data_IF_907817686878
#
_entry.id   IF_907817686878
#
_cell.length_a   1.000
_cell.length_b   1.000
_cell.length_c   1.000
_cell.angle_alpha   90.00
_cell.angle_beta   90.00
_cell.angle_gamma   90.00
#
_symmetry.space_group_name_H-M   'P 1'
#
loop_
_entity.id
_entity.type
_entity.pdbx_description
1 polymer ?
#
# COMPACT_ATOMS: atom_id res chain seq x y z
N UNK A 1 0.32 6.88 5.42
CA UNK A 1 0.47 7.00 6.64
C UNK A 1 -0.52 6.67 6.76
N UNK A 2 -1.54 6.46 6.82
CA UNK A 2 -2.84 5.84 7.37
C UNK A 2 -2.79 4.37 7.25
N UNK A 3 -2.64 4.05 5.95
CA UNK A 3 -2.74 2.73 5.73
C UNK A 3 -1.04 1.76 6.29
N UNK A 4 -0.20 2.49 6.55
CA UNK A 4 0.69 1.84 7.78
C UNK A 4 0.35 1.63 8.98
N UNK A 5 -0.38 2.65 9.89
CA UNK A 5 -0.68 2.71 10.90
C UNK A 5 -1.66 1.98 11.50
N UNK A 6 -3.39 2.23 10.69
CA UNK A 6 -4.50 1.54 10.55
C UNK A 6 -5.03 1.82 12.24
N UNK A 7 -4.98 2.89 11.93
CA UNK A 7 -5.33 3.59 13.33
C UNK A 7 -6.80 3.03 14.08
N UNK A 8 -7.08 2.60 15.52
CA UNK A 8 -8.06 2.57 15.84
C UNK A 8 -8.44 3.17 17.71
N UNK A 9 -9.23 3.48 17.41
CA UNK A 9 -9.62 3.70 19.19
C UNK A 9 -10.09 2.81 20.14
N UNK A 10 -10.01 1.61 19.66
CA UNK A 10 -9.95 -0.26 20.47
C UNK A 10 -9.32 -0.25 21.00
N UNK A 11 -8.86 -0.47 22.31
CA UNK A 11 -7.56 -1.05 22.51
C UNK A 11 -6.68 -0.10 22.51
N UNK A 12 -6.84 1.17 23.38
CA UNK A 12 -5.50 2.46 22.89
C UNK A 12 -4.26 1.41 23.85
N UNK A 13 -3.02 2.05 23.18
CA UNK A 13 -1.40 1.38 23.97
C UNK A 13 -1.32 2.50 24.88
N UNK A 14 -0.46 2.41 25.70
CA UNK A 14 -0.13 3.42 26.69
C UNK A 14 -0.13 4.93 26.33
N UNK A 15 0.17 4.88 25.08
CA UNK A 15 0.75 6.46 24.32
C UNK A 15 -0.22 6.68 23.28
N UNK A 16 -1.62 6.61 23.63
CA UNK A 16 -2.94 7.27 22.60
C UNK A 16 -3.39 6.07 21.31
N UNK A 17 -3.71 6.04 20.05
CA UNK A 17 -4.58 5.02 19.20
C UNK A 17 -3.85 4.11 19.27
N UNK A 18 -4.96 2.71 19.55
CA UNK A 18 -4.32 1.81 18.83
C UNK A 18 -3.97 1.42 17.30
N UNK A 19 -3.11 0.14 16.89
CA UNK A 19 -2.75 0.02 15.19
C UNK A 19 -3.57 -1.69 15.26
N UNK A 20 -4.49 -1.62 14.10
CA UNK A 20 -4.00 -2.80 13.71
C UNK A 20 -3.79 -3.66 12.82
N UNK A 21 -2.41 -2.56 12.33
CA UNK A 21 -1.05 -3.38 11.86
C UNK A 21 -1.20 -2.58 10.64
N UNK A 22 -0.15 -2.84 9.83
CA UNK A 22 -0.20 -2.49 8.31
C UNK A 22 -1.37 -3.02 7.35
N UNK A 23 -2.07 -2.18 6.88
CA UNK A 23 -3.54 -2.53 5.76
C UNK A 23 -4.22 -3.63 6.83
N UNK A 24 -4.51 -3.06 8.12
CA UNK A 24 -5.57 -3.82 9.13
C UNK A 24 -5.28 -5.68 9.15
N UNK A 25 -3.84 -5.61 8.79
CA UNK A 25 -3.55 -7.45 8.67
C UNK A 25 -2.63 -7.76 9.44
N UNK A 26 -2.17 -6.99 10.66
CA UNK A 26 -1.54 -7.22 12.13
C UNK A 26 -1.68 -9.00 12.58
N UNK A 27 -2.86 -8.92 12.80
CA UNK A 27 -3.28 -10.00 13.53
C UNK A 27 -2.92 -11.42 12.19
N UNK A 28 -2.93 -10.93 10.91
CA UNK A 28 -3.30 -12.14 9.59
C UNK A 28 -1.61 -11.81 8.95
N UNK A 29 -0.86 -11.39 9.21
CA UNK A 29 0.27 -11.47 8.22
C UNK A 29 1.43 -12.11 8.91
N UNK A 30 2.09 -13.50 8.69
CA UNK A 30 2.80 -14.22 9.08
C UNK A 30 4.19 -13.57 8.48
N UNK A 31 4.04 -12.63 7.78
CA UNK A 31 5.30 -12.02 7.01
C UNK A 31 5.92 -10.55 7.23
N UNK A 32 7.04 -10.18 6.87
CA UNK A 32 7.15 -8.78 7.55
C UNK A 32 6.14 -7.75 6.79
N UNK A 33 5.51 -7.00 7.34
CA UNK A 33 4.70 -6.00 6.76
C UNK A 33 4.59 -5.20 5.55
N UNK A 34 6.24 -4.96 5.49
CA UNK A 34 6.57 -4.04 4.27
C UNK A 34 6.64 -4.31 3.10
N UNK A 35 6.37 -5.87 2.94
CA UNK A 35 6.32 -6.81 1.75
C UNK A 35 4.80 -6.56 1.25
N UNK A 36 4.03 -6.30 1.97
CA UNK A 36 2.31 -5.62 1.46
C UNK A 36 2.34 -4.46 1.40
N UNK A 37 3.37 -3.10 2.09
CA UNK A 37 3.10 -1.88 1.70
C UNK A 37 3.79 -1.94 0.53
N UNK A 38 5.49 -2.30 0.15
CA UNK A 38 5.61 -1.96 -1.12
C UNK A 38 4.74 -2.38 -2.24
N UNK A 39 3.80 -3.75 -2.35
CA UNK A 39 3.11 -4.17 -3.04
C UNK A 39 2.04 -3.36 -3.55
N UNK A 40 1.75 -3.05 -1.94
CA UNK A 40 -0.15 -2.18 -1.74
C UNK A 40 0.48 -0.94 -2.87
N UNK A 41 1.56 -0.32 -2.67
CA UNK A 41 2.01 1.60 -2.95
C UNK A 41 2.06 1.13 -4.57
N UNK A 42 2.84 0.29 -4.93
CA UNK A 42 2.83 -0.08 -6.41
C UNK A 42 1.60 -0.30 -7.14
N UNK A 43 0.52 -1.34 -6.09
CA UNK A 43 -0.50 -0.88 -7.21
C UNK A 43 -1.12 0.21 -7.12
N UNK A 44 -1.46 1.12 -6.28
CA UNK A 44 -1.90 2.46 -6.22
C UNK A 44 -0.94 3.03 -7.34
N UNK A 45 -0.07 3.45 -7.37
CA UNK A 45 0.64 4.55 -8.23
C UNK A 45 0.25 3.53 -10.32
N UNK A 46 0.42 2.01 -9.89
CA UNK A 46 0.35 1.93 -11.63
C UNK A 46 -1.23 1.84 -12.09
N UNK A 47 -1.88 1.58 -11.18
CA UNK A 47 -3.47 1.53 -11.35
C UNK A 47 -3.89 3.37 -11.37
N UNK A 48 -3.14 4.25 -10.92
CA UNK A 48 -4.01 5.53 -10.39
C UNK A 48 -5.32 5.54 -9.83
N UNK A 49 -5.34 4.49 -8.88
CA UNK A 49 -6.75 4.71 -7.89
C UNK A 49 -6.38 5.70 -7.08
N UNK A 50 -7.25 6.96 -6.66
CA UNK A 50 -7.64 7.63 -5.90
C UNK A 50 -8.20 6.91 -4.69
N UNK A 51 -7.41 7.49 -3.52
CA UNK A 51 -7.79 6.99 -2.24
C UNK A 51 -8.84 7.84 -1.53
N UNK A 52 -9.81 7.60 -0.97
CA UNK A 52 -10.72 8.31 -0.19
C UNK A 52 -10.92 7.65 0.93
N UNK A 53 -11.22 8.18 2.43
CA UNK A 53 -11.21 7.95 3.26
C UNK A 53 -12.96 8.38 3.93
N UNK A 54 -13.63 7.24 4.79
CA UNK A 54 -15.02 8.37 5.40
C UNK A 54 -14.95 8.14 6.58
N UNK A 55 -15.91 8.53 7.37
CA UNK A 55 -16.34 8.29 8.88
C UNK A 55 -16.94 7.70 8.98
N UNK A 56 -16.63 6.92 10.08
CA UNK A 56 -17.57 5.74 10.72
C UNK A 56 -17.75 5.83 12.22
N UNK A 57 -18.84 5.74 12.92
CA UNK A 57 -19.12 5.75 14.20
C UNK A 57 -19.27 7.59 14.95
N UNK A 58 -18.10 8.21 14.79
CA UNK A 58 -18.58 9.97 14.91
C UNK A 58 -17.78 10.69 13.65
N UNK A 59 -18.83 12.16 14.41
CA UNK A 59 -17.86 13.12 13.30
C UNK A 59 -17.33 14.37 14.37
N UNK A 60 -16.71 14.52 14.83
CA UNK A 60 -15.98 15.45 15.98
C UNK A 60 -16.68 14.95 17.28
N UNK A 61 -16.18 15.75 18.27
CA UNK A 61 -17.14 15.08 19.32
C UNK A 61 -18.39 15.18 19.65
N UNK A 62 -19.11 15.36 18.49
CA UNK A 62 -20.55 15.81 19.13
C UNK A 62 -21.29 14.74 18.33
N UNK A 63 -21.08 14.35 16.74
CA UNK A 63 -22.32 14.22 15.70
C UNK A 63 -21.91 12.06 16.10
N UNK A 64 -22.84 11.63 16.78
CA UNK A 64 -22.73 9.82 16.36
C UNK A 64 -23.71 10.02 14.86
N UNK A 65 -22.56 9.06 14.05
CA UNK A 65 -23.16 8.85 12.55
C UNK A 65 -23.03 7.30 12.59
N UNK A 66 -22.59 6.28 13.72
CA UNK A 66 -22.38 5.14 13.07
C UNK A 66 -21.88 4.62 12.12
N UNK A 67 -23.20 3.79 10.90
CA UNK A 67 -22.84 3.51 9.96
C UNK A 67 -23.54 4.34 8.72
N UNK A 68 -24.01 5.73 9.11
CA UNK A 68 -25.18 6.36 8.38
C UNK A 68 -24.27 7.06 7.14
N UNK A 69 -23.22 7.41 7.45
CA UNK A 69 -22.00 7.95 6.11
C UNK A 69 -21.48 6.73 5.28
N UNK A 70 -21.20 5.66 6.19
CA UNK A 70 -20.89 4.44 5.82
C UNK A 70 -21.89 4.06 4.18
N UNK A 71 -22.99 3.84 4.13
CA UNK A 71 -24.17 3.77 3.50
C UNK A 71 -23.87 4.43 2.42
N UNK A 72 -24.07 5.73 2.61
CA UNK A 72 -24.39 6.49 1.90
C UNK A 72 -23.40 6.95 0.53
N UNK A 73 -22.45 6.55 1.02
CA UNK A 73 -21.15 6.71 0.06
C UNK A 73 -20.95 5.67 -1.09
N UNK A 74 -21.39 4.63 -1.06
CA UNK A 74 -22.22 4.08 -2.67
C UNK A 74 -22.87 4.53 -3.52
N UNK A 75 -24.06 5.13 -2.82
CA UNK A 75 -25.38 5.99 -3.25
C UNK A 75 -24.63 7.18 -4.15
N UNK A 76 -23.47 7.83 -3.10
CA UNK A 76 -23.34 9.03 -4.21
C UNK A 76 -22.21 8.58 -5.26
N UNK A 77 -21.32 7.81 -4.76
CA UNK A 77 -19.96 7.30 -5.90
C UNK A 77 -20.87 6.66 -7.23
N UNK A 78 -21.67 5.97 -6.83
CA UNK A 78 -22.28 5.46 -8.38
C UNK A 78 -22.97 6.25 -9.26
N UNK A 79 -23.20 7.35 -8.64
CA UNK A 79 -24.13 8.59 -9.17
C UNK A 79 -23.07 9.31 -9.93
N UNK A 80 -21.71 9.53 -9.59
CA UNK A 80 -20.53 10.18 -10.01
C UNK A 80 -20.20 9.52 -11.58
N UNK A 81 -19.35 10.86 -12.38
CA UNK A 81 -19.01 10.28 -13.65
C UNK A 81 -17.59 10.10 -13.21
N UNK A 82 -17.17 9.47 -14.15
CA UNK A 82 -15.16 9.35 -13.70
C UNK A 82 -14.18 10.15 -13.29
N UNK A 83 -14.87 11.66 -14.19
CA UNK A 83 -14.28 12.59 -14.12
C UNK A 83 -14.56 13.40 -12.99
N UNK A 84 -15.94 13.51 -12.47
CA UNK A 84 -16.48 14.00 -11.25
C UNK A 84 -16.36 13.46 -9.96
N UNK A 85 -15.51 12.36 -10.14
CA UNK A 85 -14.80 11.66 -8.88
C UNK A 85 -13.13 11.79 -8.52
N UNK A 86 -12.55 12.28 -9.77
CA UNK A 86 -11.25 12.29 -9.96
C UNK A 86 -10.90 13.72 -9.42
N UNK A 87 -9.95 13.31 -7.96
CA UNK A 87 -9.42 14.21 -6.83
C UNK A 87 -8.52 15.67 -7.42
N UNK A 88 -7.89 15.59 -8.54
CA UNK A 88 -7.26 16.13 -8.88
C UNK A 88 -8.64 17.68 -9.45
N UNK A 89 -9.38 16.91 -10.56
CA UNK A 89 -10.38 18.43 -10.79
C UNK A 89 -11.55 18.46 -9.29
N UNK A 90 -11.74 17.82 -8.34
CA UNK A 90 -12.57 18.58 -7.39
C UNK A 90 -11.79 18.92 -6.19
N UNK A 91 -10.63 19.32 -6.53
CA UNK A 91 -9.25 19.99 -6.07
C UNK A 91 -9.53 21.52 -6.50
N UNK A 92 -9.57 21.14 -8.32
CA UNK A 92 -9.68 22.26 -8.92
C UNK A 92 -10.68 23.05 -8.87
N UNK A 93 -12.02 22.58 -9.09
CA UNK A 93 -13.28 23.04 -8.53
C UNK A 93 -13.65 23.61 -7.46
N UNK A 94 -12.50 23.46 -6.30
CA UNK A 94 -12.46 23.83 -5.00
C UNK A 94 -14.08 22.99 -4.29
N UNK A 95 -14.28 21.36 -4.28
CA UNK A 95 -15.15 20.40 -3.90
C UNK A 95 -14.02 20.01 -2.76
N UNK A 96 -12.54 20.09 -2.86
CA UNK A 96 -11.93 19.37 -2.12
C UNK A 96 -10.99 20.77 -0.93
N UNK A 97 -11.30 20.70 -0.08
CA UNK A 97 -10.07 21.63 0.30
C UNK A 97 -9.03 20.76 1.14
N UNK A 98 -7.20 21.79 1.18
CA UNK A 98 -6.72 20.99 1.77
C UNK A 98 -6.32 21.37 3.37
N UNK A 99 -6.28 20.53 4.01
CA UNK A 99 -5.81 20.87 5.57
C UNK A 99 -4.65 21.07 5.53
N UNK A 100 -4.07 22.40 6.14
CA UNK A 100 -2.74 23.26 6.44
C UNK A 100 -2.15 22.83 8.16
N UNK A 101 -1.42 22.75 8.53
CA UNK A 101 -0.48 22.25 10.09
C UNK A 101 -0.90 23.85 10.33
N UNK A 102 -1.67 24.07 11.59
CA UNK A 102 -1.49 25.40 11.97
C UNK A 102 -0.86 25.57 13.53
N UNK A 103 -1.12 26.63 14.09
CA UNK A 103 -0.50 26.88 15.98
C UNK A 103 -1.66 26.49 16.66
N UNK A 104 -1.70 25.89 17.76
CA UNK A 104 -2.86 26.21 18.98
C UNK A 104 -2.39 25.96 20.12
N UNK A 105 -2.69 27.15 20.86
CA UNK A 105 -1.67 27.27 22.29
C UNK A 105 -0.22 27.01 22.43
N UNK A 106 0.45 27.60 21.31
CA UNK A 106 2.25 27.47 21.38
C UNK A 106 2.44 26.04 20.79
N UNK A 107 2.10 25.26 20.32
CA UNK A 107 1.91 24.22 19.83
C UNK A 107 1.61 23.71 18.64
N UNK A 108 2.38 23.56 17.37
CA UNK A 108 2.15 22.80 15.85
C UNK A 108 1.18 21.81 15.62
N UNK A 109 -0.24 21.61 15.21
CA UNK A 109 -0.48 20.97 14.69
C UNK A 109 -0.32 20.34 13.11
N UNK A 110 -0.15 19.11 13.31
CA UNK A 110 0.10 18.49 12.10
C UNK A 110 -1.33 18.26 11.06
N UNK A 111 -2.15 18.97 10.89
CA UNK A 111 -3.05 18.58 10.12
C UNK A 111 -2.92 18.55 8.60
N UNK A 112 -2.25 19.05 8.35
CA UNK A 112 -2.49 18.76 6.96
C UNK A 112 -2.00 17.12 6.49
N UNK A 113 -1.30 16.12 7.62
CA UNK A 113 -1.55 14.65 7.52
C UNK A 113 -2.96 14.69 7.18
N UNK A 114 -3.98 14.87 7.47
CA UNK A 114 -5.12 14.50 7.17
C UNK A 114 -5.65 14.57 5.57
N UNK A 115 -4.81 15.03 4.92
CA UNK A 115 -4.66 15.45 3.40
C UNK A 115 -5.89 16.50 3.08
N UNK A 116 -6.82 16.14 2.56
CA UNK A 116 -8.14 16.77 1.55
C UNK A 116 -9.25 16.35 2.39
N UNK A 117 -10.47 16.90 2.65
CA UNK A 117 -11.67 17.07 3.05
C UNK A 117 -12.50 17.70 2.13
N UNK A 118 -13.59 16.95 2.22
CA UNK A 118 -15.22 17.66 1.12
C UNK A 118 -15.50 19.00 1.70
N UNK A 119 -16.08 19.81 0.47
CA UNK A 119 -16.74 21.55 1.00
C UNK A 119 -17.82 21.58 1.10
N UNK A 120 -18.84 22.00 1.49
CA UNK A 120 -20.01 22.82 1.41
C UNK A 120 -20.55 22.49 0.11
N UNK A 121 -19.30 23.29 -0.86
CA UNK A 121 -19.59 23.20 -2.57
C UNK A 121 -19.68 21.73 -2.97
N UNK A 122 -19.07 20.80 -2.51
CA UNK A 122 -19.21 19.44 -3.10
C UNK A 122 -20.49 18.60 -2.42
N UNK A 123 -20.90 19.00 -1.07
CA UNK A 123 -22.16 18.90 -0.92
C UNK A 123 -23.47 19.10 -1.55
N UNK A 124 -23.39 20.31 -2.17
CA UNK A 124 -24.65 21.33 -2.82
C UNK A 124 -24.43 20.59 -4.16
N UNK A 125 -23.07 20.06 -5.20
CA UNK A 125 -22.92 19.92 -6.43
C UNK A 125 -23.65 18.34 -6.28
N UNK A 126 -23.01 17.20 -5.76
CA UNK A 126 -23.45 15.47 -5.91
C UNK A 126 -24.14 15.19 -4.90
N UNK A 127 -24.53 15.80 -3.76
CA UNK A 127 -25.78 14.93 -2.37
C UNK A 127 -26.45 15.49 -2.84
N UNK A 128 -26.97 16.60 -3.69
CA UNK A 128 -28.64 16.72 -4.50
C UNK A 128 -29.02 15.63 -4.94
N UNK A 129 -27.80 14.82 -5.62
CA UNK A 129 -28.29 13.53 -6.20
C UNK A 129 -29.22 12.48 -5.67
N UNK A 130 -29.35 12.43 -4.33
CA UNK A 130 -29.56 11.79 -3.30
C UNK A 130 -30.91 12.13 -2.30
N UNK A 131 -29.81 13.84 -1.81
CA UNK A 131 -31.26 13.79 -0.67
C UNK A 131 -32.03 15.78 -1.37
N UNK A 132 -33.26 15.85 -1.16
CA UNK A 132 -33.74 17.45 -1.37
C UNK A 132 -33.22 18.21 -1.06
N UNK A 133 -32.58 18.14 0.38
CA UNK A 133 -31.76 19.64 1.32
C UNK A 133 -30.46 19.03 1.93
N UNK A 134 -29.49 18.91 0.63
CA UNK A 134 -28.17 18.31 1.24
C UNK A 134 -27.38 18.62 2.65
N UNK A 135 -27.77 20.54 2.44
CA UNK A 135 -27.10 21.48 3.48
C UNK A 135 -28.08 20.95 4.95
N UNK A 136 -29.07 20.89 5.04
CA UNK A 136 -29.75 20.60 5.82
C UNK A 136 -29.14 19.24 7.12
N UNK A 137 -28.90 17.94 6.20
CA UNK A 137 -28.12 17.17 6.29
C UNK A 137 -26.47 16.97 6.85
N UNK A 138 -25.58 17.77 6.09
CA UNK A 138 -24.37 17.93 6.20
C UNK A 138 -23.75 19.69 6.75
N UNK A 139 -24.08 19.58 7.88
CA UNK A 139 -24.15 20.98 8.67
C UNK A 139 -22.29 21.53 8.11
N UNK A 140 -21.75 22.95 8.68
CA UNK A 140 -20.69 23.25 8.58
C UNK A 140 -19.72 22.36 9.47
N UNK A 141 -20.56 22.15 10.95
CA UNK A 141 -19.56 21.67 11.51
C UNK A 141 -19.62 20.38 11.53
N UNK A 142 -20.42 19.70 10.70
CA UNK A 142 -19.88 18.30 10.60
C UNK A 142 -19.05 18.26 9.61
N UNK A 143 -19.17 19.25 8.31
CA UNK A 143 -18.08 19.43 7.27
C UNK A 143 -16.81 19.59 7.57
N UNK A 144 -16.43 20.48 9.24
CA UNK A 144 -15.21 21.05 9.99
C UNK A 144 -15.64 20.99 11.41
N UNK A 145 -15.02 19.22 11.44
CA UNK A 145 -15.51 19.37 13.17
C UNK A 145 -14.78 19.84 13.91
N UNK A 146 -13.67 20.64 13.56
CA UNK A 146 -12.74 21.72 14.49
C UNK A 146 -13.58 22.58 15.11
N UNK A 147 -14.68 22.82 14.06
CA UNK A 147 -15.87 24.06 14.79
C UNK A 147 -16.45 23.56 16.22
N UNK A 148 -16.69 22.39 16.35
CA UNK A 148 -17.25 21.85 17.09
C UNK A 148 -16.66 21.59 18.68
N UNK A 149 -15.35 21.31 18.34
CA UNK A 149 -14.30 21.96 19.67
C UNK A 149 -12.84 22.09 18.96
N UNK A 150 -12.00 22.75 18.66
CA UNK A 150 -10.95 23.01 18.42
C UNK A 150 -9.51 22.33 19.14
N UNK A 151 -9.60 22.16 20.19
CA UNK A 151 -8.78 21.80 21.17
C UNK A 151 -8.99 20.10 20.96
N UNK A 152 -10.11 19.31 21.05
CA UNK A 152 -10.25 18.01 20.83
C UNK A 152 -9.79 18.22 19.54
N UNK A 153 -9.94 18.46 18.27
CA UNK A 153 -9.25 18.88 16.99
C UNK A 153 -7.77 18.64 17.57
N UNK A 154 -7.17 19.43 17.78
CA UNK A 154 -5.96 19.44 18.16
C UNK A 154 -5.66 18.60 18.79
N UNK A 155 -5.94 17.75 19.59
CA UNK A 155 -5.72 16.34 20.58
C UNK A 155 -5.68 14.99 19.54
N UNK A 156 -6.68 15.13 18.92
CA UNK A 156 -7.21 13.99 17.92
C UNK A 156 -5.73 14.31 16.70
N UNK A 157 -5.88 15.36 16.51
CA UNK A 157 -4.46 15.72 15.48
C UNK A 157 -3.10 14.79 16.04
N UNK A 158 -2.82 15.16 17.21
CA UNK A 158 -1.56 14.91 17.95
C UNK A 158 -1.44 13.33 18.00
N UNK A 159 -2.44 12.91 18.66
CA UNK A 159 -2.79 11.53 18.65
C UNK A 159 -2.41 10.33 17.67
N UNK A 160 -3.37 10.92 16.27
CA UNK A 160 -2.48 10.23 15.08
C UNK A 160 -0.94 10.63 14.71
N UNK A 161 -0.51 11.48 15.09
CA UNK A 161 0.79 11.47 14.76
C UNK A 161 1.66 11.02 15.65
N UNK A 162 1.58 11.23 16.67
CA UNK A 162 2.53 10.11 17.83
C UNK A 162 2.39 8.68 17.50
N UNK A 163 0.82 8.02 17.46
CA UNK A 163 0.54 7.25 16.70
C UNK A 163 1.32 6.55 15.79
N UNK A 164 1.60 7.41 14.58
CA UNK A 164 1.93 7.03 13.01
C UNK A 164 3.65 6.97 13.82
N UNK A 165 3.98 7.74 14.55
CA UNK A 165 5.65 7.81 14.98
C UNK A 165 5.71 6.49 15.74
N UNK A 166 5.00 6.12 16.39
CA UNK A 166 5.40 4.84 17.12
C UNK A 166 5.69 3.43 16.15
N UNK A 167 4.64 3.17 15.07
CA UNK A 167 4.45 2.19 14.06
C UNK A 167 5.32 2.77 12.99
N UNK A 168 5.77 3.63 12.60
CA UNK A 168 6.56 4.04 11.97
C UNK A 168 8.72 3.34 12.58
N UNK A 169 8.58 3.90 13.63
CA UNK A 169 9.87 3.11 14.57
C UNK A 169 9.70 1.96 14.65
N UNK A 170 8.96 1.22 14.70
CA UNK A 170 8.92 -0.59 14.67
C UNK A 170 10.07 -1.00 13.37
N UNK A 171 9.27 -0.52 12.18
CA UNK A 171 10.13 -0.95 11.45
C UNK A 171 12.04 -0.47 11.21
N UNK A 172 12.35 0.48 12.04
CA UNK A 172 13.81 0.57 11.85
C UNK A 172 14.44 -0.24 13.63
N UNK A 173 13.42 -0.36 14.29
CA UNK A 173 13.74 -1.75 15.40
C UNK A 173 14.03 -2.89 14.55
N UNK A 174 12.78 -3.26 13.71
CA UNK A 174 13.41 -4.72 13.08
C UNK A 174 14.13 -4.81 11.92
N UNK A 175 14.58 -3.55 11.66
CA UNK A 175 15.57 -3.33 10.39
C UNK A 175 14.58 -3.76 9.33
N UNK A 176 13.43 -3.74 9.35
CA UNK A 176 12.70 -3.90 7.79
C UNK A 176 12.36 -2.83 7.09
N UNK A 177 12.66 -1.44 7.84
CA UNK A 177 13.40 -0.28 7.05
C UNK A 177 13.62 -0.57 5.60
N UNK A 178 15.29 -1.38 5.77
CA UNK A 178 15.75 -2.08 4.93
C UNK A 178 15.30 -2.49 3.88
N UNK A 179 14.34 -3.39 3.52
CA UNK A 179 13.63 -3.91 2.35
C UNK A 179 12.59 -3.06 2.21
N UNK A 180 11.93 -1.55 2.61
CA UNK A 180 11.04 -0.72 2.02
C UNK A 180 11.73 -0.05 0.69
N UNK A 181 10.73 -0.06 -0.75
CA UNK A 181 10.97 0.89 -1.60
C UNK A 181 11.29 2.00 -1.00
N UNK A 182 11.93 3.08 -1.91
CA UNK A 182 13.18 4.46 -1.63
C UNK A 182 11.34 5.21 -1.50
N UNK A 183 10.07 4.91 -1.89
CA UNK A 183 9.14 6.17 -1.07
C UNK A 183 8.58 6.26 -0.07
N UNK A 184 8.17 4.46 0.75
CA UNK A 184 8.19 4.02 1.78
C UNK A 184 9.00 4.69 2.43
N UNK A 185 10.64 3.92 2.38
CA UNK A 185 11.31 4.63 3.24
C UNK A 185 11.66 6.14 3.60
N UNK A 186 11.72 6.94 2.10
CA UNK A 186 11.42 8.26 2.88
C UNK A 186 10.24 8.83 4.06
N UNK A 187 9.06 7.96 3.57
CA UNK A 187 7.72 8.04 4.12
C UNK A 187 7.66 7.72 6.03
N UNK A 188 8.33 6.57 5.68
CA UNK A 188 8.79 5.76 7.35
C UNK A 188 9.65 6.39 7.90
N UNK A 189 10.60 7.42 7.15
CA UNK A 189 11.58 8.14 8.26
C UNK A 189 10.71 9.69 8.44
N UNK A 190 10.01 9.99 8.14
CA UNK A 190 9.14 11.30 7.95
C UNK A 190 8.34 11.21 9.20
N UNK A 191 7.65 9.85 8.93
CA UNK A 191 6.74 9.63 10.36
C UNK A 191 7.17 9.28 11.28
N UNK A 192 9.01 8.82 11.39
CA UNK A 192 9.60 8.18 12.30
C UNK A 192 10.28 9.64 13.40
N UNK A 193 11.09 10.54 12.67
CA UNK A 193 12.11 11.27 12.78
C UNK A 193 11.42 12.34 12.08
N UNK A 194 10.32 12.70 11.84
CA UNK A 194 10.38 13.89 11.35
C UNK A 194 10.59 14.28 9.83
N UNK A 195 11.59 13.98 9.41
CA UNK A 195 11.96 14.52 7.71
C UNK A 195 12.74 13.38 6.94
N UNK A 196 12.73 13.34 6.02
CA UNK A 196 13.95 12.65 5.21
C UNK A 196 14.87 12.99 4.80
N UNK A 197 16.13 13.66 5.49
CA UNK A 197 17.38 14.10 4.56
C UNK A 197 16.87 15.99 4.38
N UNK A 198 16.34 16.36 5.70
CA UNK A 198 15.99 17.54 5.92
C UNK A 198 14.49 17.92 5.04
N UNK A 199 13.81 16.69 4.43
CA UNK A 199 12.46 16.96 3.66
C UNK A 199 11.64 16.36 4.35
N UNK A 200 10.29 17.21 4.46
CA UNK A 200 9.21 16.74 5.29
C UNK A 200 8.18 16.37 4.01
N UNK A 201 6.72 16.05 4.49
CA UNK A 201 6.30 15.01 3.96
C UNK A 201 5.44 16.05 2.62
N UNK A 202 5.23 17.34 2.89
CA UNK A 202 4.92 18.39 1.95
C UNK A 202 6.15 18.73 0.46
N UNK A 203 7.48 18.36 0.50
CA UNK A 203 8.27 18.45 0.10
C UNK A 203 8.35 17.95 -1.49
N UNK A 204 8.35 18.53 -2.48
CA UNK A 204 8.10 18.27 -4.01
C UNK A 204 9.28 16.93 -4.78
N UNK A 205 10.10 17.26 -3.80
CA UNK A 205 11.35 15.81 -3.93
C UNK A 205 10.79 14.54 -3.37
N UNK A 206 10.00 14.62 -2.43
CA UNK A 206 8.90 13.47 -1.54
C UNK A 206 7.95 13.25 -2.17
N UNK A 207 7.02 14.22 -2.50
CA UNK A 207 6.18 13.45 -3.49
C UNK A 207 6.57 13.11 -4.76
N UNK A 208 7.51 13.37 -5.55
CA UNK A 208 8.10 13.10 -6.67
C UNK A 208 7.83 11.64 -6.84
N UNK A 209 8.20 11.06 -5.82
CA UNK A 209 8.89 9.57 -5.82
C UNK A 209 7.71 8.61 -5.78
N UNK A 210 6.56 9.23 -5.42
CA UNK A 210 5.34 8.46 -5.45
C UNK A 210 4.55 8.89 -6.84
N UNK A 211 4.62 9.47 -7.70
CA UNK A 211 4.22 9.31 -9.26
C UNK A 211 4.69 8.16 -10.13
N UNK A 212 3.70 8.09 -11.11
CA UNK A 212 3.55 6.82 -11.81
C UNK A 212 4.98 6.81 -12.56
N UNK A 213 5.25 7.94 -13.09
CA UNK A 213 6.47 8.26 -14.32
C UNK A 213 7.86 7.77 -13.06
N UNK A 214 8.18 8.35 -12.19
CA UNK A 214 8.80 8.03 -11.46
C UNK A 214 9.37 6.02 -10.89
N UNK A 215 8.28 5.49 -10.69
CA UNK A 215 8.26 4.33 -10.77
C UNK A 215 8.54 3.99 -11.58
N UNK A 216 7.59 4.02 -12.82
CA UNK A 216 7.96 3.43 -14.05
C UNK A 216 9.87 3.64 -14.64
N UNK A 217 10.37 4.57 -14.39
CA UNK A 217 11.92 4.99 -14.48
C UNK A 217 12.58 4.16 -13.46
N UNK A 218 12.02 3.91 -12.75
CA UNK A 218 13.53 3.60 -11.66
C UNK A 218 13.70 2.57 -11.36
N UNK A 219 15.34 1.97 -11.15
CA UNK A 219 15.73 0.37 -10.97
C UNK A 219 15.14 -0.14 -10.18
N UNK A 220 14.42 0.05 -9.01
CA UNK A 220 13.82 -0.59 -8.07
C UNK A 220 12.86 -1.35 -8.65
N UNK A 221 12.13 -0.73 -9.46
CA UNK A 221 11.05 -1.48 -9.96
C UNK A 221 11.44 -2.26 -11.30
N UNK A 222 12.16 -2.16 -11.89
CA UNK A 222 12.71 -2.88 -12.83
C UNK A 222 13.49 -3.87 -12.44
N UNK A 223 13.75 -3.97 -10.80
CA UNK A 223 14.24 -5.20 -10.10
C UNK A 223 12.91 -6.21 -9.94
N UNK A 224 11.72 -5.36 -9.31
CA UNK A 224 10.60 -6.35 -9.19
C UNK A 224 10.55 -7.07 -10.44
N UNK A 225 10.10 -6.35 -11.60
CA UNK A 225 9.91 -7.22 -12.08
C UNK A 225 10.95 -8.49 -13.19
N UNK A 226 11.98 -8.11 -12.61
CA UNK A 226 13.29 -9.04 -13.34
C UNK A 226 13.43 -9.95 -11.95
N UNK A 227 12.47 -9.82 -11.03
CA UNK A 227 12.52 -11.33 -9.32
C UNK A 227 11.21 -11.84 -10.30
N UNK A 228 10.26 -10.76 -10.56
CA UNK A 228 9.16 -11.92 -11.05
C UNK A 228 9.70 -12.88 -11.95
N UNK A 229 10.11 -12.22 -12.85
CA UNK A 229 10.69 -13.28 -13.98
C UNK A 229 11.29 -14.32 -13.28
N UNK A 230 12.67 -14.37 -12.31
CA UNK A 230 13.53 -15.52 -11.49
C UNK A 230 12.67 -16.18 -11.44
N UNK A 231 11.68 -15.96 -10.22
CA UNK A 231 10.80 -16.66 -9.57
C UNK A 231 9.75 -17.91 -10.32
N UNK A 232 9.13 -16.93 -11.68
CA UNK A 232 8.25 -18.14 -12.48
C UNK A 232 9.10 -18.84 -13.11
N UNK A 233 10.60 -18.59 -13.72
CA UNK A 233 11.59 -19.81 -14.04
C UNK A 233 11.56 -20.56 -13.26
N UNK A 234 11.99 -20.23 -12.18
CA UNK A 234 11.85 -21.26 -11.50
C UNK A 234 10.58 -21.81 -10.86
N UNK A 235 9.99 -21.79 -10.73
CA UNK A 235 8.63 -22.23 -10.41
C UNK A 235 7.73 -23.50 -11.68
N UNK A 236 8.30 -22.88 -13.02
CA UNK A 236 8.47 -23.67 -14.00
C UNK A 236 9.06 -25.07 -14.30
N UNK A 237 10.30 -24.59 -13.90
CA UNK A 237 11.57 -25.73 -13.96
C UNK A 237 11.00 -26.37 -12.84
N UNK A 238 10.13 -26.22 -11.56
CA UNK A 238 10.16 -27.30 -10.90
C UNK A 238 8.74 -28.10 -11.47
N UNK A 239 7.61 -27.76 -12.36
CA UNK A 239 6.97 -27.84 -12.80
C UNK A 239 6.96 -28.81 -13.85
N UNK A 240 8.08 -28.43 -14.32
CA UNK A 240 8.69 -29.44 -15.81
C UNK A 240 9.44 -30.24 -15.74
N UNK A 241 10.17 -30.39 -14.15
CA UNK A 241 10.89 -31.68 -13.39
C UNK A 241 9.43 -32.73 -12.60
N UNK A 242 8.36 -32.32 -11.78
CA UNK A 242 7.48 -33.33 -10.79
C UNK A 242 7.15 -33.82 -12.09
N UNK A 243 6.69 -33.21 -13.19
CA UNK A 243 5.62 -33.64 -14.29
C UNK A 243 6.69 -35.02 -15.31
N UNK A 244 7.71 -34.63 -15.13
CA UNK A 244 8.83 -35.70 -15.92
C UNK A 244 9.12 -36.77 -15.29
N UNK A 245 9.02 -36.29 -13.71
CA UNK A 245 9.61 -37.57 -12.91
C UNK A 245 8.39 -38.34 -12.24
N UNK A 246 7.41 -37.97 -12.47
CA UNK A 246 6.05 -38.30 -12.63
C UNK A 246 5.86 -39.25 -13.46
N UNK A 247 6.27 -39.16 -15.12
CA UNK A 247 6.23 -39.92 -15.81
C UNK A 247 7.03 -41.20 -16.22
N UNK A 248 8.47 -41.41 -15.45
CA UNK A 248 9.28 -41.58 -15.62
C UNK A 248 9.45 -42.74 -14.72
N UNK A 249 8.31 -42.91 -13.74
CA UNK A 249 7.93 -44.24 -12.82
C UNK A 249 6.95 -44.89 -13.24
N UNK A 250 7.34 -46.09 -13.23
CA UNK A 250 7.33 -47.25 -13.75
C UNK A 250 5.59 -47.50 -13.71
N UNK A 251 4.94 -47.49 -12.25
CA UNK A 251 3.72 -47.64 -12.36
C UNK A 251 2.54 -46.40 -11.90
N UNK A 252 3.35 -45.14 -13.42
CA UNK A 252 2.51 -44.04 -13.25
C UNK A 252 1.57 -44.00 -15.06
N UNK A 253 1.82 -45.23 -15.30
CA UNK A 253 1.46 -45.14 -16.95
C UNK A 253 -0.11 -44.76 -17.29
N UNK A 254 -0.93 -45.73 -16.81
CA UNK A 254 -1.91 -45.62 -16.96
C UNK A 254 -3.12 -45.00 -16.42
N UNK A 255 -2.03 -44.08 -14.88
CA UNK A 255 -3.20 -42.89 -14.27
C UNK A 255 -2.16 -41.46 -14.78
N UNK A 256 -1.22 -41.43 -15.86
CA UNK A 256 -0.41 -40.35 -16.12
C UNK A 256 -0.86 -40.08 -17.71
N UNK A 257 -1.19 -41.43 -18.23
CA UNK A 257 -2.59 -41.03 -19.12
C UNK A 257 -3.85 -40.36 -18.89
N UNK A 258 -4.37 -40.79 -17.60
CA UNK A 258 -5.81 -40.89 -17.79
C UNK A 258 -5.86 -39.14 -17.44
N UNK A 259 -4.93 -38.84 -16.83
CA UNK A 259 -4.50 -37.39 -15.50
C UNK A 259 -4.40 -36.50 -16.76
N UNK A 260 -3.61 -36.89 -17.78
CA UNK A 260 -3.29 -35.73 -19.48
C UNK A 260 -1.91 -35.27 -18.97
N UNK A 261 -0.98 -35.96 -18.50
CA UNK A 261 0.09 -35.38 -17.71
C UNK A 261 1.25 -35.39 -18.70
N UNK A 262 1.31 -36.30 -20.28
CA UNK A 262 2.37 -35.77 -21.57
C UNK A 262 1.71 -34.14 -21.66
N UNK A 263 0.42 -33.69 -22.35
CA UNK A 263 0.06 -32.76 -22.12
C UNK A 263 0.30 -31.77 -21.40
N UNK A 264 0.28 -31.71 -19.52
CA UNK A 264 0.39 -30.68 -19.05
C UNK A 264 2.26 -30.44 -19.31
N UNK A 265 2.79 -31.40 -19.77
CA UNK A 265 4.32 -31.23 -19.48
C UNK A 265 4.35 -30.63 -20.57
N UNK A 266 4.17 -30.61 -21.74
CA UNK A 266 4.28 -29.91 -22.91
C UNK A 266 4.10 -28.65 -22.96
N UNK A 267 2.36 -28.44 -22.06
CA UNK A 267 2.21 -26.88 -22.01
C UNK A 267 3.02 -26.03 -20.90
N UNK A 268 3.76 -26.97 -19.41
CA UNK A 268 4.93 -26.64 -18.57
C UNK A 268 5.93 -25.83 -19.45
N UNK A 269 6.63 -26.82 -20.40
CA UNK A 269 7.93 -26.27 -21.54
C UNK A 269 7.41 -25.18 -22.19
N UNK A 270 5.94 -25.10 -22.41
CA UNK A 270 6.13 -23.92 -23.15
C UNK A 270 5.99 -22.54 -22.88
N UNK A 271 5.11 -22.41 -21.41
CA UNK A 271 5.32 -21.73 -20.26
C UNK A 271 6.62 -21.36 -19.55
N UNK A 272 7.22 -22.24 -19.70
CA UNK A 272 8.72 -22.24 -19.44
C UNK A 272 9.53 -21.30 -20.12
N UNK A 273 9.64 -21.81 -21.35
CA UNK A 273 10.60 -20.87 -22.48
C UNK A 273 9.53 -19.59 -22.62
N UNK A 274 8.51 -19.17 -22.26
CA UNK A 274 7.70 -18.20 -22.63
C UNK A 274 8.55 -16.85 -21.02
N UNK A 275 8.51 -17.98 -20.06
CA UNK A 275 9.04 -16.82 -19.37
C UNK A 275 10.08 -16.59 -19.31
N UNK A 276 11.52 -17.41 -19.57
CA UNK A 276 12.72 -17.27 -19.85
C UNK A 276 12.87 -16.27 -20.80
N UNK A 277 11.99 -15.54 -21.31
CA UNK A 277 11.93 -15.20 -22.61
C UNK A 277 12.61 -13.75 -22.48
N UNK A 278 12.99 -12.64 -22.95
CA UNK A 278 13.26 -10.98 -22.93
C UNK A 278 11.83 -10.23 -22.50
N UNK A 279 10.88 -10.88 -23.94
CA UNK A 279 9.56 -10.17 -23.96
C UNK A 279 8.66 -10.17 -22.38
N UNK A 280 9.12 -11.57 -21.64
CA UNK A 280 8.11 -11.64 -20.90
C UNK A 280 8.34 -10.59 -19.77
N UNK A 281 9.52 -9.82 -19.62
CA UNK A 281 9.81 -8.56 -18.86
C UNK A 281 9.32 -7.50 -19.09
N UNK A 282 9.34 -7.33 -20.42
CA UNK A 282 8.55 -6.09 -20.89
C UNK A 282 6.81 -6.41 -20.97
N UNK A 283 5.98 -7.36 -21.03
CA UNK A 283 4.98 -7.89 -20.76
C UNK A 283 4.46 -7.56 -19.08
N UNK A 284 5.62 -7.37 -18.59
CA UNK A 284 5.01 -7.37 -16.98
C UNK A 284 5.13 -5.97 -16.27
N UNK A 285 5.29 -5.02 -17.66
CA UNK A 285 5.33 -3.30 -17.10
C UNK A 285 3.82 -3.12 -16.60
N UNK A 286 3.41 -2.58 -16.08
CA UNK A 286 2.40 -2.05 -15.52
C UNK A 286 1.72 -2.95 -14.52
N UNK A 287 2.62 -4.33 -13.89
CA UNK A 287 2.14 -5.11 -13.28
C UNK A 287 2.86 -5.28 -11.72
N UNK A 288 2.44 -5.42 -10.44
CA UNK A 288 3.35 -5.30 -9.64
C UNK A 288 4.70 -5.83 -9.41
N UNK A 289 4.95 -6.56 -10.49
CA UNK A 289 6.35 -7.32 -10.22
C UNK A 289 6.42 -8.42 -8.87
N UNK A 290 7.27 -8.77 -8.18
CA UNK A 290 7.94 -9.06 -7.20
C UNK A 290 8.54 -9.08 -6.72
N UNK A 291 8.03 -8.62 -4.97
CA UNK A 291 9.04 -7.79 -3.90
C UNK A 291 10.19 -9.00 -4.05
N UNK A 292 11.35 -8.16 -3.76
CA UNK A 292 12.63 -8.75 -4.00
C UNK A 292 12.97 -8.88 -2.65
N UNK A 293 12.81 -8.63 -1.37
CA UNK A 293 12.86 -9.54 -0.21
C UNK A 293 14.15 -9.46 0.37
N UNK A 294 15.33 -9.11 0.81
CA UNK A 294 16.43 -9.80 0.55
C UNK A 294 16.73 -10.17 2.07
N UNK A 295 16.09 -10.32 2.96
CA UNK A 295 16.17 -10.93 3.89
C UNK A 295 15.60 -12.58 3.97
N UNK A 296 16.12 -13.58 3.93
CA UNK A 296 15.14 -14.77 4.73
C UNK A 296 14.73 -14.86 5.80
N UNK A 297 13.34 -15.18 5.72
CA UNK A 297 12.63 -15.21 6.70
C UNK A 297 13.28 -16.19 7.87
N UNK A 298 13.97 -15.55 8.94
CA UNK A 298 14.66 -16.91 9.70
C UNK A 298 15.29 -17.90 9.21
N UNK A 299 16.10 -18.08 9.76
CA UNK A 299 17.14 -19.45 10.18
C UNK A 299 17.58 -20.72 8.91
N UNK A 300 18.02 -20.37 7.64
CA UNK A 300 19.22 -21.05 6.91
C UNK A 300 19.88 -19.96 6.09
N UNK A 301 21.15 -19.57 6.40
CA UNK A 301 22.15 -19.21 5.59
C UNK A 301 22.06 -19.76 4.64
N UNK A 302 21.92 -19.65 3.28
CA UNK A 302 22.30 -19.87 2.33
C UNK A 302 23.63 -20.37 1.92
N UNK A 303 23.73 -21.41 1.71
CA UNK A 303 25.20 -22.15 0.91
C UNK A 303 25.44 -21.13 -0.17
N UNK A 304 26.17 -20.24 0.14
CA UNK A 304 27.25 -19.43 -0.43
C UNK A 304 27.33 -21.18 -2.02
N UNK A 305 27.13 -21.22 -2.88
CA UNK A 305 27.74 -21.77 -3.89
C UNK A 305 29.28 -21.08 -4.33
N UNK A 306 29.97 -21.47 -3.77
CA UNK A 306 31.63 -21.23 -4.52
C UNK A 306 31.88 -21.90 -5.73
N UNK A 307 31.56 -21.00 -7.03
CA UNK A 307 32.36 -21.67 -7.85
C UNK A 307 33.70 -21.11 -7.45
N UNK A 308 34.58 -22.07 -6.93
CA UNK A 308 36.18 -21.51 -6.89
C UNK A 308 36.55 -22.75 -7.80
N UNK A 309 36.92 -22.11 -9.24
CA UNK A 309 38.04 -23.33 -9.96
C UNK A 309 39.19 -23.21 -9.29
N UNK A 310 39.84 -24.11 -8.92
CA UNK A 310 41.44 -24.46 -8.42
C UNK A 310 41.53 -25.54 -9.08
N UNK A 311 42.50 -25.72 -10.63
CA UNK A 311 43.36 -27.20 -10.66
C UNK A 311 44.86 -26.53 -10.50
N UNK A 312 45.51 -27.45 -9.98
CA UNK A 312 46.48 -27.78 -10.27
C UNK A 312 47.40 -26.96 -8.77
N UNK A 313 47.84 -27.76 -7.97
CA UNK A 313 48.94 -27.79 -7.52
C UNK A 313 49.41 -29.17 -6.50
N UNK A 314 49.82 -30.51 -6.81
CA UNK A 314 51.32 -31.28 -6.24
C UNK A 314 50.66 -31.91 -5.34
N UNK A 315 50.74 -33.14 -5.11
CA UNK A 315 50.83 -34.47 -4.45
C UNK A 315 50.94 -35.76 -4.88
#
# INVERSE_FOLDING_TARGET
>A
MDFISSLTGKSPSTTGFGSEGALTKGPFNALWPIVDLNNALVSYILTGYSTFTTSAGVVGPRYRVDHDISLLIPEIWCRLYPHERDPKHLIEAGHLERLEDYDFEGTTVLASRLGYRITTKFVHTYFGRVFDNPSAVFTEDILKPELQDPAVFADGVANIVEAQHRVAAAYFEDGTIEDACPPLRALLHVMAQGDYKGKGVGDAEIRALFSREALLASDWYQERLTVKQRRDVALWERHVRSLTEFLASPGHRDEAQRLGIPRRLEHARAELDRVRSPEYVRALVGTIGADPVHRPVHGRPGRVESVAAEVVAAG
#
